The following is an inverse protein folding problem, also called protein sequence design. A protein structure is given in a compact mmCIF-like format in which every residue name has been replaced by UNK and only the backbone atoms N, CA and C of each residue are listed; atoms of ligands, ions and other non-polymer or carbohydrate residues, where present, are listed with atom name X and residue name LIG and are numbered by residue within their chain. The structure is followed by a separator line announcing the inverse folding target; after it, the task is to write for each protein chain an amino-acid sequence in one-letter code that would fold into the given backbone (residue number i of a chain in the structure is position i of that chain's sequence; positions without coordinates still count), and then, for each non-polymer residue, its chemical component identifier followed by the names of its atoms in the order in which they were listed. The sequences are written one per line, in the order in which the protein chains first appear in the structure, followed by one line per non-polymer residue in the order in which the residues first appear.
data_IF_134052823572
#
_entry.id   IF_134052823572
#
_cell.length_a   1.000
_cell.length_b   1.000
_cell.length_c   1.000
_cell.angle_alpha   90.00
_cell.angle_beta   90.00
_cell.angle_gamma   90.00
#
_symmetry.space_group_name_H-M   'P 1'
#
loop_
_entity.id
_entity.type
_entity.pdbx_description
1 polymer ?
#
# COMPACT_ATOMS: atom_id res chain seq x y z
N UNK A 1 0.27 -0.79 17.14
CA UNK A 1 1.00 0.42 16.41
C UNK A 1 -0.05 1.38 16.57
N UNK A 2 0.38 2.83 16.65
CA UNK A 2 -0.69 3.88 16.81
C UNK A 2 -1.75 4.47 15.19
N UNK A 3 -2.80 4.49 16.01
CA UNK A 3 -3.42 4.90 14.26
C UNK A 3 -3.11 5.32 13.43
N UNK A 4 -2.77 6.78 13.80
CA UNK A 4 -1.54 7.76 12.66
C UNK A 4 -0.74 6.82 12.13
N UNK A 5 -0.53 5.77 12.29
CA UNK A 5 1.08 4.47 12.02
C UNK A 5 0.41 3.58 11.20
N UNK A 6 -0.76 3.24 11.55
CA UNK A 6 -1.79 2.71 10.74
C UNK A 6 -2.13 2.70 9.28
N UNK A 7 -2.67 3.87 9.78
CA UNK A 7 -3.05 4.77 8.33
C UNK A 7 -1.85 5.66 7.45
N UNK A 8 -0.62 5.57 7.54
CA UNK A 8 0.15 6.17 6.57
C UNK A 8 0.75 4.50 6.20
N UNK A 9 0.73 3.73 6.99
CA UNK A 9 1.29 1.95 6.92
C UNK A 9 0.23 1.81 5.49
N UNK A 10 -1.11 1.76 5.59
CA UNK A 10 -2.44 1.42 4.70
C UNK A 10 -1.84 2.06 3.48
N UNK A 11 -1.34 3.67 3.59
CA UNK A 11 -1.51 5.13 2.67
C UNK A 11 0.01 4.05 1.64
N UNK A 12 0.48 3.46 2.63
CA UNK A 12 1.88 2.76 1.76
C UNK A 12 1.53 1.54 1.08
N UNK A 13 1.23 1.09 1.28
CA UNK A 13 0.90 -0.28 0.62
C UNK A 13 -0.06 0.07 -0.38
N UNK A 14 -0.89 0.92 -0.44
CA UNK A 14 -1.65 1.85 -1.69
C UNK A 14 -0.45 1.88 -2.92
N UNK A 15 0.37 2.93 -2.19
CA UNK A 15 1.54 3.13 -3.52
C UNK A 15 2.24 2.16 -3.88
N UNK A 16 2.45 1.43 -2.66
CA UNK A 16 2.91 -0.04 -3.48
C UNK A 16 2.69 -0.69 -4.69
N UNK A 17 1.44 -0.59 -4.55
CA UNK A 17 0.37 -1.66 -5.57
C UNK A 17 -0.01 -1.19 -6.78
N UNK A 18 -0.13 0.51 -6.66
CA UNK A 18 -0.09 1.52 -8.05
C UNK A 18 1.08 1.12 -8.50
N UNK A 19 2.29 1.71 -7.78
CA UNK A 19 3.94 1.19 -8.48
C UNK A 19 3.99 -0.08 -9.25
N UNK A 20 3.25 -1.19 -8.82
CA UNK A 20 3.50 -2.33 -8.96
C UNK A 20 2.90 -2.67 -10.66
N UNK A 21 1.75 -2.17 -10.73
CA UNK A 21 0.98 -2.02 -11.92
C UNK A 21 1.64 -1.51 -12.82
N UNK A 22 2.63 -0.84 -12.87
CA UNK A 22 3.44 0.05 -14.57
C UNK A 22 4.60 -0.80 -14.44
N UNK A 23 4.87 -2.16 -14.04
CA UNK A 23 5.76 -2.91 -14.51
C UNK A 23 6.00 -3.50 -15.95
N UNK A 24 4.57 -3.75 -16.52
CA UNK A 24 3.75 -4.03 -17.70
C UNK A 24 2.92 -2.92 -18.31
N UNK A 25 3.56 -1.65 -18.35
CA UNK A 25 2.54 -0.16 -19.12
C UNK A 25 3.93 -0.43 -20.18
N UNK A 26 3.30 -0.57 -21.66
CA UNK A 26 3.34 -0.50 -22.91
C UNK A 26 3.21 0.62 -23.39
N UNK A 27 1.93 1.19 -23.25
CA UNK A 27 1.36 2.46 -24.05
C UNK A 27 1.69 3.90 -23.37
N UNK A 28 2.49 5.19 -23.52
CA UNK A 28 2.94 6.00 -23.23
C UNK A 28 1.87 6.92 -22.40
N UNK A 29 0.87 7.18 -23.23
CA UNK A 29 -0.59 8.02 -22.34
C UNK A 29 -0.91 6.81 -21.18
N UNK A 30 -0.98 5.61 -21.23
CA UNK A 30 -1.60 5.01 -20.22
C UNK A 30 -0.32 4.93 -18.80
N UNK A 31 0.94 5.08 -19.18
CA UNK A 31 2.24 5.44 -18.51
C UNK A 31 1.88 6.87 -17.70
N UNK A 32 1.50 7.35 -18.57
CA UNK A 32 1.34 8.71 -17.84
C UNK A 32 0.44 9.06 -16.59
N UNK A 33 -0.90 8.53 -16.79
CA UNK A 33 -1.92 8.17 -16.48
C UNK A 33 -1.59 7.34 -15.02
N UNK A 34 -1.03 6.53 -15.15
CA UNK A 34 -0.41 6.04 -14.09
C UNK A 34 0.35 6.43 -13.21
N UNK A 35 1.49 6.72 -14.22
CA UNK A 35 2.24 7.82 -12.94
C UNK A 35 1.82 8.98 -12.47
N UNK A 36 0.89 9.58 -12.85
CA UNK A 36 -0.13 10.66 -11.85
C UNK A 36 -0.75 10.19 -11.01
N UNK A 37 -1.28 9.24 -10.92
CA UNK A 37 -2.12 8.39 -10.07
C UNK A 37 -1.41 7.64 -8.57
N UNK A 38 -0.05 7.74 -8.93
CA UNK A 38 0.76 7.01 -7.86
C UNK A 38 1.42 8.58 -7.36
N UNK A 39 1.97 9.15 -8.09
CA UNK A 39 2.47 10.47 -7.78
C UNK A 39 1.34 11.15 -6.11
N UNK A 40 -0.16 11.05 -6.96
CA UNK A 40 -1.34 11.59 -6.33
C UNK A 40 -1.33 10.39 -4.57
N UNK A 41 -1.18 9.70 -4.90
CA UNK A 41 -1.09 8.44 -3.29
C UNK A 41 0.15 8.52 -2.81
N UNK A 42 1.09 8.86 -3.52
CA UNK A 42 2.75 9.54 -2.75
C UNK A 42 2.21 10.74 -1.98
N UNK A 43 1.95 11.58 -2.61
CA UNK A 43 1.49 12.89 -1.67
C UNK A 43 0.43 12.67 -0.57
N UNK A 44 -0.32 12.23 -0.54
CA UNK A 44 -1.34 11.26 0.21
C UNK A 44 -0.63 10.48 1.49
N UNK A 45 0.23 9.66 0.99
CA UNK A 45 1.88 9.18 1.98
C UNK A 45 2.33 10.12 2.93
N UNK A 46 2.97 10.92 2.35
CA UNK A 46 3.86 12.52 2.49
C UNK A 46 2.77 13.09 3.63
N UNK A 47 1.11 13.27 3.38
CA UNK A 47 0.59 14.19 3.95
C UNK A 47 -0.21 13.36 5.60
N UNK A 48 -0.12 11.84 5.47
CA UNK A 48 -0.17 10.73 6.76
C UNK A 48 1.60 11.08 7.44
N UNK A 49 2.24 10.91 6.85
CA UNK A 49 4.02 11.11 7.49
C UNK A 49 4.03 12.46 8.58
N UNK A 50 3.33 13.10 7.61
CA UNK A 50 3.33 14.78 8.54
C UNK A 50 2.58 14.46 9.85
N UNK A 51 1.23 13.43 9.69
CA UNK A 51 0.40 13.45 10.42
C UNK A 51 0.84 13.03 11.70
N UNK A 52 2.16 11.81 11.93
CA UNK A 52 2.73 11.09 13.03
C UNK A 52 3.24 11.90 14.03
N UNK A 53 3.24 13.19 14.00
CA UNK A 53 3.47 14.24 14.87
C UNK A 53 1.98 14.66 15.89
N UNK A 54 0.92 14.74 14.70
CA UNK A 54 -0.32 15.24 14.97
C UNK A 54 -1.22 13.98 15.62
N UNK A 55 -2.21 14.77 16.32
CA UNK A 55 -3.36 13.81 16.69
C UNK A 55 -4.86 14.10 15.86
N UNK A 56 -4.32 14.35 14.45
CA UNK A 56 -5.56 14.70 13.79
C UNK A 56 -5.69 13.45 12.80
N UNK A 57 -7.35 13.75 12.99
CA UNK A 57 -8.02 12.48 12.40
C UNK A 57 -8.19 12.63 10.75
N UNK A 58 -7.33 11.52 9.81
CA UNK A 58 -7.64 11.99 8.56
C UNK A 58 -8.87 11.55 7.79
N UNK A 59 -8.63 13.03 7.19
CA UNK A 59 -10.09 13.24 5.92
C UNK A 59 -10.02 12.18 4.64
N UNK A 60 -9.23 11.68 4.06
CA UNK A 60 -8.42 10.77 3.17
C UNK A 60 -9.36 9.55 3.54
N UNK A 61 -10.42 8.86 2.70
CA UNK A 61 -11.02 7.84 2.96
C UNK A 61 -10.37 6.12 3.38
N UNK A 62 -9.32 6.26 2.48
CA UNK A 62 -8.21 4.78 2.94
C UNK A 62 -7.71 5.11 4.45
N UNK A 63 -7.14 6.25 4.81
CA UNK A 63 -6.53 6.64 6.30
C UNK A 63 -7.42 6.67 7.28
N UNK A 64 -8.72 7.08 6.96
CA UNK A 64 -9.88 7.10 7.87
C UNK A 64 -10.73 5.67 7.90
N UNK A 65 -10.06 4.74 7.50
CA UNK A 65 -10.51 3.34 7.82
C UNK A 65 -9.41 3.19 8.28
N UNK A 66 -8.00 2.42 8.40
CA UNK A 66 -7.26 2.29 8.74
C UNK A 66 -7.36 3.21 10.59
N UNK A 67 -7.52 4.65 10.67
CA UNK A 67 -7.79 5.36 11.79
C UNK A 67 -9.06 4.87 12.67
N UNK A 68 -10.29 4.46 12.57
CA UNK A 68 -11.63 3.86 12.85
C UNK A 68 -11.39 2.53 13.19
N UNK A 69 -10.94 1.46 12.35
CA UNK A 69 -10.35 0.25 12.16
C UNK A 69 -9.12 -0.44 12.80
N UNK A 70 -8.45 -0.03 13.58
CA UNK A 70 -7.19 -0.82 13.74
C UNK A 70 -6.52 -1.94 13.97
N UNK A 71 -7.49 -2.63 14.46
CA UNK A 71 -7.46 -3.99 14.19
C UNK A 71 -7.22 -4.85 12.65
N UNK A 72 -8.54 -4.39 11.73
CA UNK A 72 -8.84 -4.96 10.88
C UNK A 72 -7.94 -4.07 9.78
N UNK A 73 -7.26 -3.02 9.93
CA UNK A 73 -6.22 -2.32 9.01
C UNK A 73 -4.56 -3.12 9.10
N UNK A 74 -4.44 -4.05 10.51
CA UNK A 74 -3.06 -4.53 10.87
C UNK A 74 -3.37 -5.93 10.39
N UNK A 75 -4.52 -6.73 10.18
CA UNK A 75 -4.65 -7.45 9.63
C UNK A 75 -4.37 -7.74 8.04
N UNK A 76 -5.21 -6.57 6.98
CA UNK A 76 -4.50 -6.17 5.90
C UNK A 76 -3.54 -5.94 5.71
N UNK A 77 -2.66 -5.35 6.62
CA UNK A 77 -1.21 -4.83 6.73
C UNK A 77 -0.58 -6.33 6.19
N UNK A 78 -0.48 -6.68 7.57
CA UNK A 78 0.22 -7.99 7.29
C UNK A 78 -0.26 -8.80 6.25
N UNK A 79 -1.45 -9.02 5.73
CA UNK A 79 -1.91 -9.75 4.33
C UNK A 79 -1.29 -9.65 3.49
N UNK A 80 -1.18 -8.26 3.09
CA UNK A 80 -0.60 -7.82 2.01
C UNK A 80 0.67 -7.96 1.76
N UNK A 81 0.99 -7.63 2.83
CA UNK A 81 3.11 -8.02 3.80
C UNK A 81 2.87 -9.50 2.98
N UNK A 82 2.49 -10.33 3.56
CA UNK A 82 2.51 -12.11 2.87
C UNK A 82 2.21 -12.49 1.73
N UNK A 83 1.26 -11.97 1.02
CA UNK A 83 1.42 -11.96 -0.37
C UNK A 83 2.19 -11.03 -0.89
N UNK A 84 2.84 -10.10 -0.58
CA UNK A 84 4.03 -9.55 -1.66
C UNK A 84 5.40 -10.48 -1.00
N UNK A 85 5.96 -10.97 -0.22
CA UNK A 85 6.48 -11.58 0.68
C UNK A 85 6.81 -13.25 0.00
N UNK A 86 5.88 -13.90 -0.32
CA UNK A 86 5.65 -14.55 -1.16
C UNK A 86 6.46 -14.50 -2.81
N UNK A 87 7.99 -15.07 -2.47
CA UNK A 87 8.74 -14.87 -3.66
C UNK A 87 8.11 -16.06 -4.57
N UNK A 88 7.23 -16.38 -5.58
CA UNK A 88 7.02 -17.16 -6.82
C UNK A 88 7.55 -18.83 -6.04
N UNK A 89 6.90 -19.75 -5.63
CA UNK A 89 7.30 -20.87 -5.56
C UNK A 89 7.60 -20.83 -7.31
N UNK A 90 8.60 -20.81 -7.30
CA UNK A 90 8.94 -20.86 -9.00
C UNK A 90 10.03 -22.05 -8.99
N UNK A 91 10.57 -22.34 -7.54
CA UNK A 91 11.41 -23.98 -7.42
C UNK A 91 10.51 -25.31 -6.55
N UNK A 92 9.28 -25.14 -6.64
CA UNK A 92 8.45 -26.20 -6.43
C UNK A 92 8.63 -27.18 -7.09
N UNK A 93 9.72 -28.05 -7.83
CA UNK A 93 10.14 -29.15 -8.23
C UNK A 93 9.53 -30.27 -7.58
N UNK A 94 9.24 -31.25 -8.75
CA UNK A 94 8.76 -32.80 -8.22
C UNK A 94 9.68 -33.34 -7.40
N UNK A 95 9.17 -33.63 -5.74
CA UNK A 95 10.13 -34.42 -6.15
C UNK A 95 8.99 -36.31 -6.24
N UNK A 96 10.20 -36.81 -7.19
CA UNK A 96 10.17 -38.38 -7.90
C UNK A 96 10.48 -39.27 -6.23
N UNK A 97 9.17 -39.82 -6.20
CA UNK A 97 9.67 -41.08 -5.78
C UNK A 97 8.91 -41.96 -6.42
#
# INVERSE_FOLDING_TARGET
MKPAQLAMAYQACEVADLAATMVDVDDPVDAAAQAARVLAAARQLVAAAGRLASNDVPVDPLQRFAYDHPEEATEDIADWSRHRAAPTCRSCSPRRI
#
